data_IF_745100660736
#
_entry.id   IF_745100660736
#
_cell.length_a   1.000
_cell.length_b   1.000
_cell.length_c   1.000
_cell.angle_alpha   90.00
_cell.angle_beta   90.00
_cell.angle_gamma   90.00
#
_symmetry.space_group_name_H-M   'P 1'
#
loop_
_entity.id
_entity.type
_entity.pdbx_description
1 polymer ?
#
# COMPACT_ATOMS: atom_id res chain seq x y z
N UNK A 1 1.62 -5.81 28.33
CA UNK A 1 3.40 -5.43 28.50
C UNK A 1 3.38 -4.04 27.71
N UNK A 2 3.24 -2.77 28.31
CA UNK A 2 4.36 -1.86 27.64
C UNK A 2 5.53 -2.10 26.89
N UNK A 3 5.64 -2.34 25.87
CA UNK A 3 7.29 -1.88 25.02
C UNK A 3 7.70 -1.32 25.35
N UNK A 4 9.45 -1.75 26.10
CA UNK A 4 10.43 -0.51 26.45
C UNK A 4 10.87 0.01 25.37
N UNK A 5 10.60 0.09 24.26
CA UNK A 5 10.87 1.05 23.48
C UNK A 5 10.06 2.38 23.14
N UNK A 6 11.54 3.30 22.77
CA UNK A 6 11.34 4.53 22.98
C UNK A 6 11.11 5.43 21.62
N UNK A 7 11.46 4.40 20.09
CA UNK A 7 11.95 5.21 19.03
C UNK A 7 10.33 5.49 18.38
N UNK A 8 10.08 5.87 18.11
CA UNK A 8 8.35 6.74 17.52
C UNK A 8 8.58 6.86 16.01
N UNK A 9 7.46 6.48 15.61
CA UNK A 9 6.62 6.56 14.10
C UNK A 9 5.86 7.83 14.07
N UNK A 10 5.22 8.41 15.07
CA UNK A 10 4.58 9.13 15.24
C UNK A 10 4.11 9.94 16.56
N UNK A 11 4.18 11.36 16.24
CA UNK A 11 4.19 11.96 17.65
C UNK A 11 3.94 11.21 19.02
N UNK A 12 2.47 10.36 19.02
CA UNK A 12 2.30 9.36 20.13
C UNK A 12 2.34 8.15 19.77
N UNK A 13 3.19 7.32 18.53
CA UNK A 13 2.98 5.97 18.83
C UNK A 13 4.64 5.60 18.60
N UNK A 14 4.64 4.32 19.51
CA UNK A 14 6.09 4.12 18.81
C UNK A 14 6.19 3.27 17.78
N UNK A 15 7.53 3.13 17.51
CA UNK A 15 7.54 2.50 15.94
C UNK A 15 7.67 0.96 16.10
N UNK A 16 7.70 0.06 16.74
CA UNK A 16 7.25 -0.92 17.17
C UNK A 16 6.05 -1.42 17.31
N UNK A 17 5.16 -0.56 17.54
CA UNK A 17 3.35 -0.61 18.05
C UNK A 17 3.07 -0.79 16.42
N UNK A 18 3.60 0.43 15.68
CA UNK A 18 3.32 0.90 14.71
C UNK A 18 3.52 -0.14 13.52
N UNK A 19 4.56 -0.72 13.31
CA UNK A 19 4.71 -1.45 11.96
C UNK A 19 4.27 -3.16 12.59
N UNK A 20 4.27 -3.71 13.77
CA UNK A 20 3.73 -4.66 14.09
C UNK A 20 2.09 -4.48 13.71
N UNK A 21 1.47 -3.82 13.92
CA UNK A 21 -0.07 -3.21 13.90
C UNK A 21 -0.86 -2.87 12.39
N UNK A 22 0.49 -2.56 11.42
CA UNK A 22 0.33 -2.26 9.97
C UNK A 22 0.67 -3.65 9.27
N UNK A 23 1.99 -4.85 10.01
CA UNK A 23 1.81 -6.26 9.28
C UNK A 23 0.37 -6.79 9.95
N UNK A 24 -0.26 -6.85 11.36
CA UNK A 24 -0.90 -7.56 11.34
C UNK A 24 -2.40 -7.04 10.62
N UNK A 25 -2.73 -5.65 10.26
CA UNK A 25 -3.66 -5.77 9.19
C UNK A 25 -3.47 -5.85 8.18
N UNK A 26 -2.75 -5.99 7.74
CA UNK A 26 -1.96 -6.15 6.04
C UNK A 26 -1.81 -8.22 6.13
N UNK A 27 -1.56 -8.64 6.78
CA UNK A 27 -1.79 -9.83 6.90
C UNK A 27 -3.19 -10.60 7.09
N UNK A 28 -4.29 -9.39 8.44
CA UNK A 28 -5.58 -10.04 8.36
C UNK A 28 -6.42 -9.79 7.19
N UNK A 29 -5.89 -8.86 6.29
CA UNK A 29 -6.47 -8.47 5.22
C UNK A 29 -6.09 -9.27 3.86
N UNK A 30 -5.02 -9.41 4.13
CA UNK A 30 -4.24 -10.88 3.03
C UNK A 30 -5.34 -12.45 3.43
N UNK A 31 -5.28 -12.99 4.37
CA UNK A 31 -6.40 -14.20 4.52
C UNK A 31 -7.47 -14.01 3.93
N UNK A 32 -8.24 -12.96 3.57
CA UNK A 32 -9.35 -12.70 2.63
C UNK A 32 -9.50 -12.94 0.88
N UNK A 33 -8.03 -12.96 0.51
CA UNK A 33 -8.14 -13.23 -0.39
C UNK A 33 -7.27 -14.13 -0.53
N UNK A 34 -7.51 -14.65 -2.14
CA UNK A 34 -6.66 -16.47 -2.84
C UNK A 34 -5.54 -16.24 -3.55
N UNK A 35 -4.79 -15.66 -3.24
CA UNK A 35 -3.12 -15.05 -3.97
C UNK A 35 -2.73 -16.37 -3.78
N UNK A 36 -1.90 -17.37 -4.99
CA UNK A 36 -0.99 -18.06 -4.86
C UNK A 36 -0.09 -17.55 -5.93
N UNK A 37 1.20 -17.98 -5.75
CA UNK A 37 1.82 -18.51 -4.41
C UNK A 37 1.43 -18.01 -3.00
N UNK A 38 1.74 -18.67 -1.72
CA UNK A 38 1.59 -17.91 -0.72
C UNK A 38 2.95 -16.93 -0.43
N UNK A 39 2.32 -15.72 0.24
CA UNK A 39 3.21 -14.39 0.43
C UNK A 39 3.09 -13.85 1.51
N UNK A 40 2.49 -14.67 2.88
CA UNK A 40 3.02 -14.12 4.00
C UNK A 40 4.24 -13.52 4.16
N UNK A 41 5.27 -14.17 3.68
CA UNK A 41 6.14 -13.84 4.41
C UNK A 41 6.88 -12.69 3.82
N UNK A 42 6.42 -12.35 2.49
CA UNK A 42 6.93 -11.30 1.60
C UNK A 42 5.92 -9.66 2.06
N UNK A 43 5.05 -10.28 2.48
CA UNK A 43 4.15 -8.85 3.16
C UNK A 43 4.48 -8.74 4.41
N UNK A 44 4.66 -9.47 5.20
CA UNK A 44 5.27 -9.68 6.91
C UNK A 44 6.71 -8.88 6.69
N UNK A 45 7.45 -8.90 5.99
CA UNK A 45 8.60 -8.13 5.82
C UNK A 45 8.84 -6.42 5.56
N UNK A 46 7.71 -6.36 4.21
CA UNK A 46 7.70 -5.30 3.77
C UNK A 46 7.04 -4.25 4.68
N UNK A 47 5.95 -4.78 5.25
CA UNK A 47 5.25 -4.53 6.32
C UNK A 47 6.18 -3.68 7.58
N UNK A 48 6.86 -5.14 8.30
CA UNK A 48 8.19 -4.37 8.85
C UNK A 48 8.66 -3.37 8.68
N UNK A 49 9.14 -3.60 7.63
CA UNK A 49 10.74 -2.80 7.28
C UNK A 49 10.02 -1.18 6.79
N UNK A 50 9.12 -1.02 6.44
CA UNK A 50 8.84 0.23 5.69
C UNK A 50 9.26 1.36 6.25
N UNK A 51 8.79 1.62 7.70
CA UNK A 51 9.70 2.81 8.89
C UNK A 51 10.62 2.56 8.94
N UNK A 52 11.55 1.20 8.72
CA UNK A 52 13.07 1.32 9.25
C UNK A 52 13.72 2.63 9.82
N UNK A 53 13.89 3.39 8.69
CA UNK A 53 14.64 5.00 9.00
C UNK A 53 14.21 5.70 9.69
N UNK A 54 12.68 5.99 10.63
CA UNK A 54 12.31 6.63 11.35
C UNK A 54 13.23 6.30 12.52
N UNK A 55 13.88 5.04 12.81
CA UNK A 55 14.90 4.86 13.90
C UNK A 55 15.81 5.82 13.87
N UNK A 56 16.21 6.36 12.69
CA UNK A 56 17.49 7.62 13.36
C UNK A 56 17.14 8.88 14.24
N UNK A 57 17.83 9.15 14.33
CA UNK A 57 17.54 10.69 15.73
C UNK A 57 17.27 11.62 14.89
N UNK A 58 17.62 11.81 13.98
CA UNK A 58 17.43 12.56 13.09
C UNK A 58 15.51 12.95 12.45
N UNK A 59 15.20 11.42 12.56
CA UNK A 59 13.58 11.67 11.96
C UNK A 59 12.87 11.79 13.29
N UNK A 60 13.34 11.09 14.60
CA UNK A 60 12.81 11.45 15.98
C UNK A 60 12.85 12.90 16.68
N UNK A 61 13.96 13.66 15.86
CA UNK A 61 13.74 15.01 16.15
C UNK A 61 13.35 15.65 15.19
N UNK A 62 12.84 15.65 14.34
CA UNK A 62 12.00 16.10 12.88
C UNK A 62 10.54 15.60 13.86
N UNK A 63 9.95 14.85 14.36
CA UNK A 63 8.44 14.67 15.15
C UNK A 63 8.53 15.54 16.40
N UNK A 64 9.62 15.75 16.42
CA UNK A 64 9.73 17.21 17.97
C UNK A 64 9.84 18.91 17.08
N UNK A 65 9.62 18.94 15.79
CA UNK A 65 9.96 20.22 14.71
C UNK A 65 11.20 20.65 15.17
N UNK A 66 12.06 19.54 15.57
CA UNK A 66 13.47 20.15 16.29
C UNK A 66 14.70 19.71 14.63
N UNK A 67 13.99 19.27 13.92
CA UNK A 67 15.18 19.28 12.42
C UNK A 67 14.14 19.02 10.97
N UNK A 68 15.29 19.68 10.31
CA UNK A 68 14.24 19.67 8.72
C UNK A 68 15.06 19.34 7.66
N UNK A 69 16.38 18.75 8.32
CA UNK A 69 17.68 18.13 7.14
C UNK A 69 17.09 17.21 6.17
N UNK A 70 18.09 16.49 5.00
CA UNK A 70 16.86 15.38 4.50
C UNK A 70 17.46 14.02 4.71
N UNK A 71 18.12 14.02 5.96
CA UNK A 71 18.51 12.96 6.58
C UNK A 71 17.34 12.22 7.63
N UNK A 72 16.38 13.09 7.19
CA UNK A 72 15.22 13.04 8.24
C UNK A 72 14.43 11.89 7.49
N UNK A 73 14.37 11.88 5.74
CA UNK A 73 14.22 10.85 4.88
C UNK A 73 14.15 9.12 4.97
N UNK A 74 13.21 9.08 5.64
CA UNK A 74 13.33 7.40 5.63
C UNK A 74 13.14 6.17 4.67
N UNK A 75 12.68 7.14 3.83
CA UNK A 75 11.89 5.94 2.54
C UNK A 75 12.99 5.32 2.08
N UNK A 76 13.91 6.23 1.42
CA UNK A 76 15.08 5.68 0.87
C UNK A 76 15.80 4.48 1.88
N UNK A 77 16.46 4.52 2.97
CA UNK A 77 16.89 3.87 3.90
C UNK A 77 16.36 2.34 4.77
N UNK A 78 15.33 2.53 4.36
CA UNK A 78 13.76 1.71 4.88
C UNK A 78 13.91 0.67 3.43
N UNK A 79 13.80 1.09 1.80
CA UNK A 79 13.85 0.46 0.87
C UNK A 79 14.86 -0.28 0.74
N UNK A 80 16.18 0.13 1.07
CA UNK A 80 17.25 -0.70 1.29
C UNK A 80 17.28 -1.68 2.28
N UNK A 81 16.84 -1.50 3.41
CA UNK A 81 16.62 -2.46 4.34
C UNK A 81 15.64 -3.44 3.88
N UNK A 82 14.41 -3.10 3.59
CA UNK A 82 13.70 -4.09 3.00
C UNK A 82 14.10 -5.26 1.55
N UNK A 83 15.23 -4.49 0.95
CA UNK A 83 15.67 -5.50 -0.06
C UNK A 83 16.78 -5.97 0.64
N UNK A 84 17.70 -6.15 1.62
CA UNK A 84 18.83 -6.85 2.48
C UNK A 84 17.93 -7.43 3.10
N UNK A 85 16.64 -7.49 3.23
CA UNK A 85 16.01 -8.73 4.36
C UNK A 85 15.32 -9.73 3.10
N UNK A 86 14.86 -9.45 2.48
CA UNK A 86 13.76 -10.10 1.16
C UNK A 86 14.47 -11.25 0.44
N UNK A 87 14.10 -12.43 0.02
CA UNK A 87 14.73 -13.19 -0.77
C UNK A 87 14.78 -12.40 -2.12
N UNK A 88 15.88 -13.14 -3.13
CA UNK A 88 15.65 -12.80 -4.79
C UNK A 88 14.60 -12.42 -5.60
N UNK A 89 13.61 -13.03 -5.16
CA UNK A 89 12.06 -13.05 -5.86
C UNK A 89 11.54 -11.89 -5.68
N UNK A 90 11.56 -11.38 -4.27
CA UNK A 90 10.88 -10.47 -4.12
C UNK A 90 11.73 -9.03 -3.64
N UNK A 91 13.17 -9.56 -3.35
CA UNK A 91 14.01 -7.94 -2.82
C UNK A 91 13.47 -6.70 -4.17
N UNK A 92 13.25 -6.79 -5.20
CA UNK A 92 13.17 -5.84 -5.98
C UNK A 92 11.76 -4.74 -5.71
N UNK A 93 10.64 -5.70 -5.64
CA UNK A 93 9.46 -5.37 -5.39
C UNK A 93 9.48 -4.69 -4.34
N UNK A 94 9.29 -5.06 -2.92
CA UNK A 94 10.14 -5.10 -1.97
C UNK A 94 10.39 -3.36 -1.84
N UNK A 95 11.37 -3.38 -1.94
CA UNK A 95 12.25 -1.46 -2.31
C UNK A 95 11.69 -1.07 -3.15
N UNK A 96 10.82 -0.93 -3.93
CA UNK A 96 9.87 -0.46 -4.73
C UNK A 96 8.45 0.49 -4.08
N UNK A 97 8.13 -1.02 -3.51
CA UNK A 97 6.92 -0.77 -2.73
C UNK A 97 7.35 0.17 -1.24
N UNK A 98 8.32 -0.04 -0.50
CA UNK A 98 8.98 0.92 0.67
C UNK A 98 9.17 2.09 0.45
N UNK A 99 10.38 2.16 -0.73
CA UNK A 99 10.31 3.24 -0.90
C UNK A 99 9.28 4.57 -1.80
N UNK A 100 8.15 3.92 -2.21
CA UNK A 100 7.26 4.58 -2.82
C UNK A 100 6.02 4.98 -1.70
N UNK A 101 5.81 3.96 -0.15
CA UNK A 101 4.66 4.15 0.78
C UNK A 101 4.21 5.36 1.01
N UNK A 102 4.71 6.91 0.63
CA UNK A 102 4.96 7.99 0.74
C UNK A 102 3.93 8.76 -0.59
N UNK A 103 4.09 8.01 -1.49
CA UNK A 103 3.56 8.54 -3.24
C UNK A 103 3.00 7.66 -3.60
N UNK A 104 3.13 8.18 -5.52
CA UNK A 104 2.51 6.92 -6.22
C UNK A 104 3.71 6.09 -7.15
N UNK A 105 3.48 4.92 -7.28
CA UNK A 105 4.40 4.16 -7.85
C UNK A 105 4.01 4.00 -9.18
N UNK A 106 5.18 5.11 -9.80
CA UNK A 106 5.07 5.67 -11.73
C UNK A 106 6.08 4.31 -12.05
N UNK A 107 7.14 4.56 -12.83
CA UNK A 107 7.96 3.55 -13.95
C UNK A 107 9.20 3.42 -12.83
N UNK A 108 9.13 2.04 -12.35
CA UNK A 108 10.25 1.04 -12.05
C UNK A 108 11.73 1.33 -12.22
N UNK A 109 11.12 1.78 -13.41
CA UNK A 109 13.26 2.67 -13.95
C UNK A 109 13.46 3.64 -13.58
N UNK A 110 12.99 4.42 -13.15
CA UNK A 110 12.90 5.60 -13.02
C UNK A 110 13.26 5.81 -11.30
N UNK A 111 11.93 4.96 -10.75
CA UNK A 111 12.41 4.87 -9.37
C UNK A 111 13.79 4.29 -8.76
N UNK A 112 14.27 3.08 -9.26
CA UNK A 112 15.15 2.78 -9.36
C UNK A 112 16.54 3.62 -9.40
N UNK A 113 16.59 4.84 -9.68
CA UNK A 113 17.69 5.64 -10.21
C UNK A 113 18.23 5.85 -8.62
N UNK A 114 19.63 5.23 -8.52
CA UNK A 114 20.14 5.45 -6.95
C UNK A 114 21.41 6.65 -7.15
N UNK A 115 21.36 7.42 -8.51
CA UNK A 115 22.17 8.43 -8.58
C UNK A 115 21.96 9.47 -8.05
N UNK A 116 21.01 9.86 -7.21
CA UNK A 116 20.27 11.28 -6.66
C UNK A 116 20.59 11.63 -5.05
N UNK A 117 20.96 12.75 -4.59
CA UNK A 117 21.86 13.50 -3.83
C UNK A 117 21.41 12.65 -2.43
N UNK A 118 19.49 11.82 -2.49
CA UNK A 118 19.20 11.25 -1.12
C UNK A 118 19.39 10.01 -0.77
N UNK A 119 20.32 9.55 -1.81
CA UNK A 119 21.11 8.54 -1.53
C UNK A 119 22.37 8.33 -0.51
N UNK A 120 22.88 9.17 -0.23
CA UNK A 120 23.66 9.08 0.36
C UNK A 120 23.66 9.15 2.30
N UNK A 121 23.57 7.82 2.24
CA UNK A 121 23.44 7.10 3.63
C UNK A 121 24.06 7.54 4.40
N UNK A 122 25.40 7.98 4.71
CA UNK A 122 26.47 8.17 5.69
C UNK A 122 26.54 8.61 7.02
N UNK A 123 25.36 9.76 6.88
CA UNK A 123 25.10 10.34 7.76
C UNK A 123 23.80 9.38 8.72
N UNK A 124 23.00 8.85 7.95
CA UNK A 124 22.18 7.69 8.52
C UNK A 124 22.96 6.54 9.35
N UNK A 125 23.88 6.09 8.58
CA UNK A 125 24.16 5.31 9.25
C UNK A 125 25.21 5.37 10.30
N UNK A 126 25.57 6.20 10.32
CA UNK A 126 26.80 6.73 11.30
C UNK A 126 25.59 7.09 12.75
N UNK A 127 24.69 7.71 12.71
CA UNK A 127 23.99 8.11 13.66
C UNK A 127 23.24 6.44 14.07
N UNK A 128 22.63 5.60 13.13
CA UNK A 128 22.09 4.45 13.72
C UNK A 128 22.98 3.94 14.60
N UNK A 129 24.47 3.95 14.15
CA UNK A 129 25.63 3.64 14.71
C UNK A 129 25.57 3.69 16.44
N UNK A 130 25.69 5.24 16.50
CA UNK A 130 26.10 5.88 17.39
C UNK A 130 24.92 5.94 18.43
N UNK A 131 23.52 5.75 17.92
CA UNK A 131 22.39 6.08 18.73
C UNK A 131 21.43 5.38 19.09
N UNK A 132 21.08 4.44 18.14
CA UNK A 132 19.99 3.38 18.22
C UNK A 132 19.94 2.45 17.69
N UNK A 133 21.18 2.03 17.60
CA UNK A 133 21.52 0.29 16.98
C UNK A 133 20.62 -0.96 17.67
N UNK A 134 21.12 -0.44 19.11
CA UNK A 134 20.80 -1.56 20.25
C UNK A 134 18.95 -1.70 20.23
N UNK A 135 18.04 -0.58 20.19
CA UNK A 135 17.39 -0.59 20.17
C UNK A 135 15.97 -1.20 18.62
N UNK A 136 16.94 -0.78 17.72
CA UNK A 136 16.44 -1.58 16.28
C UNK A 136 16.68 -3.23 16.23
N UNK A 137 18.12 -3.35 16.69
CA UNK A 137 17.85 -4.73 16.68
C UNK A 137 17.05 -5.70 17.81
N UNK A 138 16.80 -4.88 18.97
CA UNK A 138 15.67 -5.91 19.50
C UNK A 138 14.15 -5.68 18.68
N UNK A 139 13.91 -4.10 18.24
CA UNK A 139 13.00 -4.53 17.30
C UNK A 139 12.61 -5.11 16.33
N UNK A 140 13.84 -5.95 15.74
CA UNK A 140 13.55 -6.52 14.30
C UNK A 140 14.62 -8.03 14.93
N UNK A 141 14.91 -8.40 15.75
CA UNK A 141 15.40 -9.65 16.62
C UNK A 141 14.75 -11.10 16.11
N UNK A 142 13.64 -10.64 16.10
CA UNK A 142 12.72 -12.15 15.35
C UNK A 142 12.75 -12.24 13.83
N UNK A 143 13.26 -11.05 13.28
CA UNK A 143 13.16 -11.19 11.79
C UNK A 143 14.67 -10.82 11.30
N UNK A 144 15.77 -10.78 12.12
CA UNK A 144 17.07 -10.82 11.36
C UNK A 144 17.59 -11.97 11.32
N UNK A 145 16.97 -13.12 11.87
CA UNK A 145 17.57 -14.69 11.64
C UNK A 145 18.94 -15.05 11.72
N UNK A 146 19.68 -14.29 12.79
CA UNK A 146 20.97 -14.29 13.62
C UNK A 146 21.80 -13.13 12.33
N UNK A 147 20.97 -12.38 11.77
CA UNK A 147 22.26 -11.09 11.30
C UNK A 147 22.15 -10.29 12.30
N UNK A 148 22.53 -8.95 12.17
CA UNK A 148 22.17 -8.17 12.92
C UNK A 148 21.65 -6.77 12.32
N UNK A 149 21.46 -5.40 12.60
CA UNK A 149 21.30 -4.22 11.63
C UNK A 149 22.91 -3.94 11.56
N UNK A 150 23.57 -3.87 12.14
CA UNK A 150 25.28 -3.50 12.26
C UNK A 150 25.61 -4.08 10.73
N UNK A 151 25.33 -5.38 10.29
CA UNK A 151 25.54 -6.33 9.21
C UNK A 151 25.10 -5.52 8.03
N UNK A 152 23.83 -5.06 8.43
CA UNK A 152 22.82 -3.88 7.45
C UNK A 152 23.81 -2.82 6.78
N UNK A 153 24.39 -1.95 7.71
CA UNK A 153 24.77 -0.56 7.90
C UNK A 153 25.89 -0.95 7.38
N UNK A 154 27.12 -1.79 7.05
CA UNK A 154 28.05 -2.02 6.85
C UNK A 154 27.79 -3.12 5.13
N UNK A 155 27.01 -3.46 4.79
CA UNK A 155 26.55 -4.23 3.57
C UNK A 155 26.12 -2.73 3.08
N UNK A 156 25.51 -1.78 3.60
CA UNK A 156 24.71 -0.30 3.01
C UNK A 156 25.86 0.77 2.81
N UNK A 157 26.93 0.43 3.17
CA UNK A 157 28.16 1.37 3.21
C UNK A 157 29.16 0.76 2.29
N UNK A 158 28.87 0.03 1.81
CA UNK A 158 29.93 -0.18 0.31
C UNK A 158 29.15 -0.12 -0.49
N UNK A 159 30.20 1.23 -1.26
CA UNK A 159 29.89 1.12 -2.46
C UNK A 159 29.65 0.27 -3.58
N UNK A 160 30.17 -0.84 -3.77
CA UNK A 160 30.34 -1.85 -4.48
C UNK A 160 29.25 -2.48 -4.86
N UNK A 161 28.19 -2.71 -3.47
CA UNK A 161 27.00 -3.54 -3.09
C UNK A 161 25.75 -2.17 -3.83
N UNK A 162 26.24 -0.72 -3.81
CA UNK A 162 25.17 0.03 -4.17
C UNK A 162 25.11 -0.36 -5.88
N UNK A 163 26.40 -0.19 -6.02
CA UNK A 163 26.63 -0.11 -7.86
C UNK A 163 25.96 -1.86 -8.21
N UNK A 164 25.97 -2.54 -7.83
CA UNK A 164 25.32 -4.14 -7.87
C UNK A 164 23.84 -3.95 -8.19
N UNK A 165 23.47 -3.28 -7.05
CA UNK A 165 21.89 -3.23 -7.17
C UNK A 165 21.91 -2.49 -7.97
N UNK A 166 22.03 -1.33 -8.34
CA UNK A 166 21.79 -0.40 -9.68
C UNK A 166 21.86 -1.22 -10.75
N UNK A 167 22.85 -2.07 -10.94
CA UNK A 167 22.93 -2.48 -12.45
C UNK A 167 21.74 -4.01 -12.41
N UNK A 168 21.44 -4.14 -11.09
CA UNK A 168 20.55 -5.33 -11.02
C UNK A 168 18.76 -4.91 -11.28
N UNK A 169 18.42 -4.06 -11.46
CA UNK A 169 17.25 -2.67 -11.60
C UNK A 169 17.58 -2.50 -13.03
N UNK A 170 18.51 -2.37 -13.36
CA UNK A 170 18.55 -1.87 -14.94
C UNK A 170 18.87 -2.92 -15.69
N UNK A 171 18.73 -4.19 -14.80
CA UNK A 171 18.98 -5.69 -16.13
C UNK A 171 17.27 -6.39 -16.28
N UNK A 172 16.50 -6.15 -14.98
CA UNK A 172 15.13 -6.66 -14.08
C UNK A 172 14.12 -5.77 -15.64
N UNK A 173 13.77 -7.31 -15.33
CA UNK A 173 12.38 -7.26 -16.57
C UNK A 173 11.13 -7.82 -15.68
N UNK A 174 10.47 -6.82 -15.59
CA UNK A 174 9.34 -7.20 -14.87
C UNK A 174 8.23 -7.53 -16.20
N UNK A 175 7.42 -8.62 -15.54
CA UNK A 175 6.10 -9.01 -16.11
C UNK A 175 4.58 -8.63 -15.66
N UNK A 176 3.59 -8.70 -16.05
CA UNK A 176 2.25 -8.74 -15.79
C UNK A 176 2.34 -8.90 -14.51
N UNK A 177 2.59 -10.02 -13.73
CA UNK A 177 2.12 -11.01 -12.23
C UNK A 177 3.11 -9.89 -11.90
N UNK A 178 4.30 -9.48 -11.56
CA UNK A 178 5.13 -8.96 -10.76
C UNK A 178 4.59 -6.93 -10.40
N UNK A 179 4.10 -6.55 -11.42
CA UNK A 179 3.00 -5.52 -11.38
C UNK A 179 2.13 -5.66 -9.85
N UNK A 180 1.00 -6.75 -10.62
CA UNK A 180 0.20 -6.76 -9.96
C UNK A 180 0.07 -7.63 -8.49
N UNK A 181 1.46 -7.81 -8.40
CA UNK A 181 1.44 -8.48 -7.05
C UNK A 181 2.43 -7.37 -6.02
N UNK A 182 3.24 -6.16 -6.99
CA UNK A 182 3.69 -5.04 -6.18
C UNK A 182 2.08 -4.07 -5.69
N UNK A 183 1.55 -3.97 -6.33
CA UNK A 183 0.17 -3.17 -6.08
C UNK A 183 -0.53 -3.95 -5.33
N UNK A 184 -1.19 -4.66 -5.37
CA UNK A 184 -1.38 -5.77 -4.39
C UNK A 184 -0.51 -5.81 -2.95
N UNK A 185 0.73 -5.40 -2.62
CA UNK A 185 1.07 -5.56 -1.48
C UNK A 185 1.51 -4.01 -1.32
N UNK A 186 1.64 -3.38 -1.86
CA UNK A 186 1.59 -1.96 -1.65
C UNK A 186 0.01 -1.43 -1.76
N UNK A 187 -0.96 -2.02 -1.90
CA UNK A 187 -2.22 -1.22 -1.27
C UNK A 187 -2.43 -2.25 0.33
N UNK A 188 -2.11 -3.29 0.16
CA UNK A 188 -2.22 -3.71 2.02
C UNK A 188 -0.84 -3.17 2.95
N UNK A 189 0.11 -2.70 2.51
CA UNK A 189 1.06 -1.80 3.13
C UNK A 189 0.05 -0.27 3.73
N UNK A 190 -0.18 0.19 2.62
CA UNK A 190 -0.97 1.82 2.98
C UNK A 190 -2.31 1.50 3.46
N UNK A 191 -2.47 0.70 3.23
CA UNK A 191 -4.09 0.31 3.76
C UNK A 191 -3.95 -0.52 5.69
N UNK A 192 -3.10 -0.69 5.73
CA UNK A 192 -2.13 -1.13 7.19
C UNK A 192 -1.61 0.33 7.88
N UNK A 193 -0.86 1.37 6.94
CA UNK A 193 -0.11 1.86 7.63
C UNK A 193 -1.17 3.42 8.18
N UNK A 194 -2.24 3.72 7.12
CA UNK A 194 -3.34 5.17 7.31
C UNK A 194 -4.03 4.16 8.29
N UNK A 195 -4.18 2.77 8.47
CA UNK A 195 -5.43 2.75 9.23
C UNK A 195 -4.68 2.52 10.93
N UNK A 196 -3.24 2.48 11.34
CA UNK A 196 -2.88 2.52 12.18
C UNK A 196 -3.34 4.06 12.53
N UNK A 197 -3.30 5.23 11.48
CA UNK A 197 -3.12 6.87 12.26
C UNK A 197 -4.91 6.90 12.86
N UNK A 198 -5.53 6.29 12.88
CA UNK A 198 -7.07 6.53 12.81
C UNK A 198 -7.40 5.40 13.94
N UNK A 199 -7.22 4.18 14.09
CA UNK A 199 -7.06 3.16 15.02
C UNK A 199 -6.03 2.15 15.54
N UNK A 200 -6.51 1.73 16.63
CA UNK A 200 -5.69 1.13 16.58
C UNK A 200 -5.45 -0.49 16.84
N UNK A 201 -6.90 -0.95 15.84
CA UNK A 201 -6.78 -2.42 15.41
C UNK A 201 -7.46 -2.83 13.95
N UNK A 202 -7.16 -3.37 13.85
CA UNK A 202 -7.32 -4.41 12.64
C UNK A 202 -8.73 -3.65 12.10
N UNK A 203 -9.57 -2.56 11.31
CA UNK A 203 -10.95 -2.45 10.91
C UNK A 203 -10.78 -3.21 9.83
N UNK A 204 -11.81 -4.58 9.67
CA UNK A 204 -12.05 -5.30 8.83
C UNK A 204 -13.76 -4.76 8.67
N UNK A 205 -13.97 -4.44 8.27
CA UNK A 205 -15.85 -3.62 7.97
C UNK A 205 -16.35 -5.28 8.31
N UNK A 206 -17.39 -5.38 9.09
CA UNK A 206 -18.22 -6.31 8.91
C UNK A 206 -18.99 -6.27 8.29
N UNK A 207 -19.28 -5.55 7.21
CA UNK A 207 -20.49 -5.25 6.62
C UNK A 207 -20.43 -5.49 5.33
N UNK A 208 -21.19 -6.18 4.81
CA UNK A 208 -21.24 -6.22 3.30
C UNK A 208 -21.29 -4.47 2.69
N UNK A 209 -20.76 -4.56 1.65
CA UNK A 209 -21.31 -2.97 1.07
C UNK A 209 -22.47 -3.32 0.43
N UNK A 210 -23.52 -3.10 1.25
CA UNK A 210 -24.85 -3.00 0.32
C UNK A 210 -24.88 -2.13 -1.09
N UNK A 211 -25.15 -2.96 -1.83
CA UNK A 211 -25.94 -2.20 -2.83
C UNK A 211 -26.72 -1.26 -2.66
N UNK A 212 -27.31 -1.22 -2.25
CA UNK A 212 -28.40 0.18 -1.67
C UNK A 212 -27.54 1.35 -0.64
N UNK A 213 -26.56 0.99 -0.89
CA UNK A 213 -25.56 2.32 -0.67
C UNK A 213 -24.93 3.64 -1.58
N UNK A 214 -24.65 2.59 -2.74
CA UNK A 214 -24.57 3.37 -4.16
C UNK A 214 -25.82 3.58 -5.04
N UNK A 215 -26.73 3.01 -5.02
CA UNK A 215 -28.11 3.26 -5.20
C UNK A 215 -28.39 4.27 -4.48
N UNK A 216 -28.60 4.35 -3.41
CA UNK A 216 -29.46 5.87 -2.44
C UNK A 216 -28.27 6.66 -2.75
N UNK A 217 -27.00 6.84 -3.03
CA UNK A 217 -25.79 7.77 -3.23
C UNK A 217 -26.23 8.43 -4.73
N UNK A 218 -26.73 7.45 -5.86
CA UNK A 218 -26.85 7.36 -7.18
C UNK A 218 -28.63 8.62 -7.19
N UNK A 219 -29.71 7.87 -6.26
CA UNK A 219 -30.41 8.52 -6.56
C UNK A 219 -30.67 10.48 -5.71
N UNK A 220 -29.61 10.55 -4.44
CA UNK A 220 -29.69 11.90 -3.99
C UNK A 220 -28.85 12.47 -4.80
N UNK A 221 -28.10 12.20 -5.61
CA UNK A 221 -26.84 13.06 -6.80
C UNK A 221 -28.31 13.52 -8.14
N UNK A 222 -29.08 12.48 -8.22
CA UNK A 222 -30.34 13.16 -9.38
C UNK A 222 -30.97 13.99 -8.93
N UNK A 223 -31.64 13.65 -7.83
CA UNK A 223 -32.70 14.28 -6.82
C UNK A 223 -32.48 15.75 -6.70
N UNK A 224 -30.66 15.82 -6.52
CA UNK A 224 -30.03 17.32 -6.42
C UNK A 224 -29.99 18.31 -6.81
N UNK A 225 -29.57 17.54 -8.60
CA UNK A 225 -29.18 17.68 -9.99
C UNK A 225 -30.70 18.24 -10.53
N UNK A 226 -31.78 17.79 -10.29
CA UNK A 226 -33.13 17.98 -11.16
C UNK A 226 -33.68 19.20 -10.11
N UNK A 227 -33.00 19.15 -8.73
CA UNK A 227 -34.18 20.34 -8.09
C UNK A 227 -32.96 21.89 -8.46
N UNK A 228 -31.61 21.32 -8.95
CA UNK A 228 -31.35 22.72 -9.43
C UNK A 228 -31.60 23.25 -10.97
N UNK A 229 -32.16 21.84 -11.85
CA UNK A 229 -31.86 21.81 -13.15
C UNK A 229 -33.21 21.16 -13.69
N UNK A 230 -34.70 21.29 -13.62
CA UNK A 230 -35.49 20.38 -13.74
C UNK A 230 -35.67 19.80 -15.30
N UNK A 231 -35.13 20.35 -16.15
CA UNK A 231 -35.27 20.37 -17.63
C UNK A 231 -34.03 19.38 -17.85
N UNK A 232 -33.60 19.24 -16.91
CA UNK A 232 -32.22 17.58 -17.17
C UNK A 232 -32.68 16.66 -17.50
N UNK A 233 -34.20 16.04 -17.48
CA UNK A 233 -34.72 15.19 -17.84
C UNK A 233 -34.89 15.14 -19.07
N UNK A 234 -35.22 16.14 -19.76
CA UNK A 234 -35.56 16.09 -21.09
C UNK A 234 -33.75 16.08 -21.84
N UNK A 235 -32.53 16.17 -21.42
CA UNK A 235 -31.41 15.62 -22.02
C UNK A 235 -30.83 14.70 -22.10
N UNK A 236 -30.27 14.72 -23.30
CA UNK A 236 -30.18 13.38 -23.89
C UNK A 236 -29.11 12.52 -23.55
N UNK A 237 -27.86 13.50 -22.30
CA UNK A 237 -27.07 12.91 -21.80
C UNK A 237 -27.43 12.23 -20.36
N UNK A 238 -28.16 13.11 -20.37
CA UNK A 238 -28.91 12.29 -18.75
C UNK A 238 -29.51 11.36 -19.15
N UNK A 239 -30.22 10.82 -20.09
CA UNK A 239 -30.89 9.80 -20.65
C UNK A 239 -29.95 8.67 -20.98
N UNK A 240 -28.96 8.81 -21.82
CA UNK A 240 -27.43 8.20 -21.79
C UNK A 240 -27.31 7.46 -20.46
N UNK A 241 -26.93 8.39 -19.86
CA UNK A 241 -26.17 8.11 -18.39
C UNK A 241 -26.94 6.84 -17.44
N UNK A 242 -28.43 6.62 -17.94
CA UNK A 242 -29.07 5.89 -17.08
C UNK A 242 -29.27 4.51 -18.15
N UNK A 243 -29.20 4.87 -19.08
CA UNK A 243 -29.35 3.72 -19.86
C UNK A 243 -27.83 2.99 -19.79
N UNK A 244 -26.56 3.70 -19.98
CA UNK A 244 -25.38 3.02 -19.64
C UNK A 244 -25.39 2.34 -18.13
N UNK A 245 -26.06 2.82 -17.28
CA UNK A 245 -26.29 2.24 -15.76
C UNK A 245 -26.61 0.85 -16.36
N UNK A 246 -27.70 0.83 -16.48
CA UNK A 246 -28.78 -0.27 -16.86
C UNK A 246 -28.39 -1.25 -17.41
N UNK A 247 -27.34 -1.01 -18.26
CA UNK A 247 -26.97 -2.11 -19.33
C UNK A 247 -25.72 -2.56 -18.68
N UNK A 248 -24.54 -1.51 -18.25
CA UNK A 248 -23.76 -2.25 -17.03
C UNK A 248 -24.47 -3.26 -16.22
N UNK A 249 -25.29 -3.14 -15.28
CA UNK A 249 -25.71 -3.79 -14.00
C UNK A 249 -26.29 -5.18 -15.06
N UNK A 250 -27.35 -5.13 -16.20
CA UNK A 250 -27.60 -6.30 -16.92
C UNK A 250 -26.82 -7.22 -17.29
N UNK A 251 -25.22 -6.24 -18.28
CA UNK A 251 -24.09 -7.31 -18.21
C UNK A 251 -23.68 -8.30 -16.90
N UNK A 252 -23.39 -7.42 -15.80
CA UNK A 252 -22.72 -7.85 -14.80
C UNK A 252 -23.66 -9.12 -14.06
N UNK A 253 -24.84 -8.97 -14.19
CA UNK A 253 -25.59 -9.58 -13.63
C UNK A 253 -25.75 -11.12 -14.47
N UNK A 254 -24.90 -11.31 -15.69
CA UNK A 254 -25.11 -12.53 -16.50
C UNK A 254 -23.53 -13.42 -16.61
N UNK A 255 -22.55 -12.57 -16.09
CA UNK A 255 -21.24 -12.56 -15.55
C UNK A 255 -21.08 -14.11 -14.47
N UNK A 256 -20.24 -14.73 -14.77
CA UNK A 256 -19.85 -15.95 -14.04
C UNK A 256 -18.58 -15.34 -13.39
N UNK A 257 -18.53 -14.74 -12.07
CA UNK A 257 -17.43 -14.51 -11.24
C UNK A 257 -16.63 -14.83 -11.11
N UNK A 258 -16.94 -16.69 -10.54
CA UNK A 258 -15.99 -17.43 -10.54
C UNK A 258 -14.67 -17.97 -11.71
N UNK A 259 -15.04 -17.33 -12.92
CA UNK A 259 -14.06 -17.27 -14.27
C UNK A 259 -13.74 -16.00 -14.83
N UNK A 260 -14.43 -15.10 -14.69
CA UNK A 260 -14.29 -13.48 -15.10
C UNK A 260 -13.96 -12.70 -14.34
N UNK A 261 -12.80 -12.70 -14.21
CA UNK A 261 -11.77 -11.49 -12.96
C UNK A 261 -11.41 -10.30 -13.40
N UNK A 262 -11.51 -10.16 -14.51
CA UNK A 262 -11.02 -9.02 -15.23
C UNK A 262 -12.04 -8.06 -16.27
N UNK A 263 -11.97 -6.61 -15.55
CA UNK A 263 -13.69 -5.98 -16.22
C UNK A 263 -12.90 -4.52 -16.77
N UNK A 264 -13.43 -4.40 -18.14
CA UNK A 264 -13.27 -2.84 -18.18
C UNK A 264 -14.81 -2.26 -18.81
N UNK A 265 -14.25 -1.18 -18.10
CA UNK A 265 -15.35 -0.20 -18.49
C UNK A 265 -14.84 1.17 -19.56
N UNK A 266 -15.55 1.25 -20.67
CA UNK A 266 -15.13 1.79 -21.68
C UNK A 266 -16.69 2.60 -22.02
N UNK A 267 -16.36 3.87 -21.63
CA UNK A 267 -17.89 4.77 -22.13
C UNK A 267 -17.39 6.29 -22.16
N UNK A 268 -17.67 7.35 -23.10
CA UNK A 268 -17.58 8.14 -23.51
C UNK A 268 -17.28 9.40 -22.47
N UNK A 269 -16.81 10.48 -22.20
CA UNK A 269 -16.02 11.33 -21.14
C UNK A 269 -17.90 11.99 -20.84
N UNK A 270 -17.52 12.26 -19.33
CA UNK A 270 -18.91 12.98 -19.28
C UNK A 270 -20.51 12.12 -18.99
N UNK A 271 -20.37 10.66 -19.21
CA UNK A 271 -20.95 9.97 -19.17
C UNK A 271 -21.33 9.48 -17.54
N UNK A 272 -20.37 9.59 -16.79
CA UNK A 272 -20.29 9.54 -15.17
C UNK A 272 -19.78 8.17 -14.86
N UNK A 273 -18.45 7.73 -15.51
CA UNK A 273 -17.53 6.89 -15.43
C UNK A 273 -17.54 6.42 -13.83
N UNK A 274 -16.97 7.69 -13.02
CA UNK A 274 -17.03 7.02 -11.94
C UNK A 274 -17.84 6.57 -10.99
N UNK A 275 -19.06 7.21 -10.66
CA UNK A 275 -20.35 6.78 -10.45
C UNK A 275 -20.52 4.95 -10.68
N UNK A 276 -20.40 4.77 -12.35
CA UNK A 276 -20.32 3.63 -13.33
C UNK A 276 -19.40 2.66 -12.62
N UNK A 277 -18.14 2.98 -12.20
CA UNK A 277 -16.74 2.09 -11.28
C UNK A 277 -17.15 1.66 -10.47
N UNK A 278 -18.03 2.91 -9.37
CA UNK A 278 -17.92 2.36 -8.10
C UNK A 278 -19.42 1.03 -7.81
N UNK A 279 -20.12 1.56 -8.53
CA UNK A 279 -21.69 0.51 -8.99
C UNK A 279 -21.17 -0.61 -9.45
N UNK A 280 -20.53 -0.84 -10.21
CA UNK A 280 -19.84 -2.05 -10.73
C UNK A 280 -19.30 -2.89 -9.41
N UNK A 281 -18.62 -2.09 -8.80
CA UNK A 281 -17.52 -2.50 -8.12
C UNK A 281 -18.23 -3.21 -6.43
N UNK A 282 -19.27 -2.75 -6.46
CA UNK A 282 -20.19 -2.52 -5.07
C UNK A 282 -21.37 -3.96 -5.52
N UNK A 283 -21.38 -3.94 -6.73
CA UNK A 283 -22.37 -4.83 -7.44
C UNK A 283 -21.44 -6.63 -7.20
N UNK A 284 -20.42 -5.86 -7.80
CA UNK A 284 -19.26 -7.52 -8.08
C UNK A 284 -19.36 -7.87 -6.51
N UNK A 285 -18.71 -6.97 -5.96
CA UNK A 285 -18.37 -7.49 -4.02
C UNK A 285 -20.00 -7.63 -3.61
N UNK A 286 -21.14 -7.66 -3.64
CA UNK A 286 -22.01 -7.85 -3.41
C UNK A 286 -22.64 -9.29 -3.76
N UNK A 287 -22.12 -9.80 -4.89
CA UNK A 287 -22.44 -10.98 -5.77
C UNK A 287 -21.58 -12.01 -5.28
N UNK A 288 -20.22 -11.50 -5.26
CA UNK A 288 -19.41 -12.09 -4.48
C UNK A 288 -19.38 -12.81 -3.01
N UNK A 289 -19.67 -12.33 -2.50
CA UNK A 289 -20.11 -11.93 -0.90
C UNK A 289 -21.44 -13.27 -0.70
N UNK A 290 -22.03 -12.74 -1.27
CA UNK A 290 -23.18 -13.76 -1.49
C UNK A 290 -23.01 -15.48 -1.76
N UNK A 291 -22.49 -15.47 -2.46
CA UNK A 291 -21.71 -16.78 -2.98
C UNK A 291 -21.10 -17.60 -2.04
N UNK A 292 -19.85 -16.39 -1.53
CA UNK A 292 -18.69 -17.09 -0.51
C UNK A 292 -18.92 -16.31 0.67
N UNK A 293 -19.44 -16.55 1.94
CA UNK A 293 -19.57 -15.25 2.82
C UNK A 293 -18.30 -15.51 3.90
N UNK A 294 -17.37 -16.19 3.43
CA UNK A 294 -15.90 -15.88 3.85
C UNK A 294 -14.74 -15.31 3.14
N UNK A 295 -15.20 -14.77 1.43
CA UNK A 295 -14.56 -14.00 0.99
C UNK A 295 -15.08 -12.62 0.97
N UNK A 296 -14.24 -11.43 1.53
CA UNK A 296 -14.15 -9.91 1.70
C UNK A 296 -13.61 -9.51 0.82
N UNK A 297 -14.43 -8.96 -0.60
CA UNK A 297 -13.46 -8.25 -1.90
C UNK A 297 -13.27 -7.18 -1.10
N UNK A 298 -12.19 -6.17 -1.53
CA UNK A 298 -11.71 -4.77 -1.39
C UNK A 298 -12.06 -3.73 -2.82
N UNK A 299 -12.39 -2.34 -2.66
CA UNK A 299 -12.54 -1.64 -3.58
C UNK A 299 -11.18 -0.66 -3.21
N UNK A 300 -10.37 -1.04 -3.91
CA UNK A 300 -9.01 0.49 -4.02
C UNK A 300 -9.42 1.60 -4.51
#
# INVERSE_FOLDING_TARGET
MSSSYKLKSHPTQRLYDHITGVRDIALKTHKYHTIKPEIDDFIEVVCMCHDFGKGTTYFQRYLENDFRGIEKDHGPISAMFTYWMLPDKWKHLGFLIVKKHHGDINNASDECRIDEVSWDFKNQIKDILDNTIDELNQIYDKYLEGKNIEAFLNWLEDESNLKSIKKEFRKKKYNIEDLLLCEYVYSLLLTGDKSQLIRNDAYIPDKQYPLSFIENYKTDLVKNALIKNPKLKESDVFNLRNEIYDDMINKLDSIDFDKENVFSINVPTGTGKTILAYSAAFYICSKITKNNSNIRPHII
#
